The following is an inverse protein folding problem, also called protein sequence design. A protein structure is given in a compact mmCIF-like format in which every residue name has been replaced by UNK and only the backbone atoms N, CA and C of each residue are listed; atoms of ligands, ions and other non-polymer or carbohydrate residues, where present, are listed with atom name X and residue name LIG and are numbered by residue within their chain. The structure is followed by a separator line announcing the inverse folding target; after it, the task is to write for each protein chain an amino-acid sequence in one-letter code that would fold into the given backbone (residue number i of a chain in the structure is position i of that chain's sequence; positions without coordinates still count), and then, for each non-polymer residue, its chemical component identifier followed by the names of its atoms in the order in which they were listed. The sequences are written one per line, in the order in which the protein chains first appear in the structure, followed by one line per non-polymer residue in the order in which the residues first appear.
data_IF_695273646085
#
_entry.id   IF_695273646085
#
_cell.length_a   1.000
_cell.length_b   1.000
_cell.length_c   1.000
_cell.angle_alpha   90.00
_cell.angle_beta   90.00
_cell.angle_gamma   90.00
#
_symmetry.space_group_name_H-M   'P 1'
#
loop_
_entity.id
_entity.type
_entity.pdbx_description
1 polymer ?
#
# COMPACT_ATOMS: atom_id res chain seq x y z
N UNK A 1 -15.71 0.87 -7.67
CA UNK A 1 -14.38 1.49 -8.46
C UNK A 1 -14.60 1.18 -9.74
N UNK A 2 -14.82 -0.26 -10.21
CA UNK A 2 -14.59 -0.73 -11.63
C UNK A 2 -15.09 0.25 -12.19
N UNK A 3 -16.83 0.53 -11.94
CA UNK A 3 -17.83 1.27 -12.80
C UNK A 3 -16.92 2.86 -13.01
N UNK A 4 -16.33 3.46 -12.40
CA UNK A 4 -15.74 4.86 -12.13
C UNK A 4 -14.44 4.54 -13.18
N UNK A 5 -13.89 3.74 -12.56
CA UNK A 5 -12.41 3.74 -13.77
C UNK A 5 -12.73 3.29 -15.38
N UNK A 6 -14.01 2.65 -15.26
CA UNK A 6 -14.59 2.41 -16.83
C UNK A 6 -15.34 3.12 -17.60
N UNK A 7 -15.99 4.24 -16.56
CA UNK A 7 -16.57 5.37 -17.24
C UNK A 7 -15.55 6.23 -17.56
N UNK A 8 -14.12 6.58 -17.14
CA UNK A 8 -13.49 7.52 -17.48
C UNK A 8 -13.18 7.04 -18.79
N UNK A 9 -12.50 5.73 -18.87
CA UNK A 9 -12.33 5.15 -20.16
C UNK A 9 -13.10 5.15 -21.64
N UNK A 10 -14.41 4.79 -20.99
CA UNK A 10 -15.53 5.68 -21.85
C UNK A 10 -15.41 7.44 -22.50
N UNK A 11 -15.51 7.72 -21.36
CA UNK A 11 -15.22 9.27 -21.53
C UNK A 11 -13.99 9.50 -22.44
N UNK A 12 -12.88 9.22 -22.39
CA UNK A 12 -11.83 9.63 -23.38
C UNK A 12 -11.49 8.95 -24.57
N UNK A 13 -12.25 7.47 -25.21
CA UNK A 13 -12.87 7.13 -25.87
C UNK A 13 -13.79 8.06 -26.88
N UNK A 14 -14.57 8.57 -26.25
CA UNK A 14 -15.86 8.97 -26.78
C UNK A 14 -15.38 10.91 -27.09
N UNK A 15 -14.38 11.17 -26.45
CA UNK A 15 -13.85 12.87 -26.41
C UNK A 15 -13.14 12.63 -27.65
N UNK A 16 -12.25 11.45 -27.68
CA UNK A 16 -11.56 11.63 -29.35
C UNK A 16 -12.42 11.22 -29.99
N UNK A 17 -13.52 10.48 -30.20
CA UNK A 17 -14.49 10.03 -31.45
C UNK A 17 -15.65 11.52 -31.73
N UNK A 18 -15.82 12.45 -30.49
CA UNK A 18 -16.60 13.18 -30.69
C UNK A 18 -15.93 14.83 -30.88
N UNK A 19 -14.63 14.75 -32.06
CA UNK A 19 -13.89 15.79 -32.18
C UNK A 19 -12.83 15.68 -31.53
N UNK A 20 -12.31 15.08 -30.54
CA UNK A 20 -10.89 15.26 -29.96
C UNK A 20 -10.55 16.71 -29.87
N UNK A 21 -10.90 17.75 -29.12
CA UNK A 21 -10.89 19.11 -28.70
C UNK A 21 -9.45 19.11 -27.61
N UNK A 22 -9.12 18.47 -27.06
CA UNK A 22 -7.92 18.35 -26.47
C UNK A 22 -6.44 17.43 -26.86
N UNK A 23 -6.96 17.21 -28.26
CA UNK A 23 -5.75 17.07 -29.09
C UNK A 23 -4.91 15.53 -28.35
N UNK A 24 -6.04 14.78 -27.70
CA UNK A 24 -5.21 13.29 -26.96
C UNK A 24 -4.20 13.04 -28.19
N UNK A 25 -3.32 12.38 -27.96
CA UNK A 25 -2.70 10.96 -28.79
C UNK A 25 -3.28 9.85 -28.26
N UNK A 26 -4.07 9.25 -29.33
CA UNK A 26 -4.42 7.60 -28.57
C UNK A 26 -3.35 6.56 -28.38
N UNK A 27 -2.07 7.10 -29.06
CA UNK A 27 -0.66 6.40 -28.41
C UNK A 27 -0.56 6.79 -27.19
N UNK A 28 -0.80 7.74 -26.57
CA UNK A 28 -0.39 8.11 -25.44
C UNK A 28 -1.28 8.42 -24.31
N UNK A 29 -2.36 7.52 -24.33
CA UNK A 29 -2.99 7.41 -23.16
C UNK A 29 -2.52 6.37 -21.99
N UNK A 30 -2.39 6.60 -20.88
CA UNK A 30 -2.13 6.24 -19.86
C UNK A 30 -2.95 5.40 -19.58
N UNK A 31 -4.40 5.21 -19.18
CA UNK A 31 -5.66 5.18 -18.26
C UNK A 31 -6.00 4.07 -19.07
N UNK A 32 -5.76 2.64 -18.50
CA UNK A 32 -6.11 1.09 -18.63
C UNK A 32 -7.71 0.80 -18.12
N UNK A 33 -8.52 -0.31 -18.84
CA UNK A 33 -9.91 -0.47 -18.25
C UNK A 33 -9.74 -1.52 -17.18
N UNK A 34 -10.46 -1.62 -16.58
CA UNK A 34 -9.89 -2.77 -15.63
C UNK A 34 -11.11 -3.45 -15.18
N UNK A 35 -11.39 -5.00 -14.84
CA UNK A 35 -11.78 -6.08 -14.40
C UNK A 35 -11.60 -6.66 -13.29
N UNK A 36 -12.12 -7.20 -12.37
CA UNK A 36 -11.75 -7.94 -11.30
C UNK A 36 -12.12 -9.41 -11.22
N UNK A 37 -11.39 -9.82 -12.59
CA UNK A 37 -11.19 -11.54 -13.03
C UNK A 37 -9.59 -11.42 -13.17
N UNK A 38 -9.40 -12.67 -12.81
CA UNK A 38 -7.88 -13.03 -13.01
C UNK A 38 -8.10 -13.30 -14.68
N UNK A 39 -7.81 -12.29 -15.62
CA UNK A 39 -8.05 -13.08 -17.07
C UNK A 39 -7.26 -12.19 -18.01
N UNK A 40 -6.06 -13.08 -18.54
CA UNK A 40 -4.77 -13.13 -19.15
C UNK A 40 -5.20 -12.37 -20.17
N UNK A 41 -6.31 -13.00 -20.65
CA UNK A 41 -6.32 -12.50 -22.51
C UNK A 41 -6.82 -11.16 -22.56
N UNK A 42 -6.79 -10.12 -21.01
CA UNK A 42 -7.17 -8.98 -21.69
C UNK A 42 -6.10 -7.80 -21.24
N UNK A 43 -4.48 -8.24 -21.18
CA UNK A 43 -3.40 -8.04 -20.60
C UNK A 43 -3.25 -6.60 -21.95
N UNK A 44 -3.19 -6.97 -23.14
CA UNK A 44 -2.60 -6.37 -24.63
C UNK A 44 -3.47 -6.50 -25.21
N UNK A 45 -4.73 -5.39 -25.67
CA UNK A 45 -5.56 -5.47 -26.82
C UNK A 45 -5.91 -4.46 -28.09
N UNK A 46 -6.29 -4.53 -29.19
CA UNK A 46 -6.60 -3.38 -29.97
C UNK A 46 -7.99 -3.35 -29.86
N UNK A 47 -8.75 -1.68 -29.19
CA UNK A 47 -9.94 -1.61 -29.32
C UNK A 47 -10.00 -0.45 -30.80
N UNK A 48 -11.30 0.03 -30.91
CA UNK A 48 -11.65 0.71 -31.41
C UNK A 48 -11.82 0.63 -32.90
N UNK A 49 -11.93 -0.95 -32.75
CA UNK A 49 -12.18 -1.41 -34.50
C UNK A 49 -13.61 -1.06 -35.38
N UNK A 50 -13.80 -1.75 -36.42
CA UNK A 50 -14.91 -1.79 -37.11
C UNK A 50 -14.90 -0.31 -38.05
N UNK A 51 -14.68 0.15 -38.51
CA UNK A 51 -14.52 1.81 -38.98
C UNK A 51 -15.08 2.40 -38.19
N UNK A 52 -15.53 3.79 -38.88
CA UNK A 52 -15.64 4.89 -38.50
C UNK A 52 -16.51 5.41 -37.34
N UNK A 53 -17.38 4.62 -37.43
CA UNK A 53 -18.98 4.12 -36.45
C UNK A 53 -18.87 4.20 -35.42
N UNK A 54 -17.56 2.92 -34.93
CA UNK A 54 -17.50 1.98 -33.80
C UNK A 54 -15.94 2.81 -33.15
N UNK A 55 -15.41 3.53 -33.19
CA UNK A 55 -14.27 4.59 -32.46
C UNK A 55 -13.02 4.95 -33.00
N UNK A 56 -12.02 5.00 -32.91
CA UNK A 56 -10.53 5.06 -33.18
C UNK A 56 -9.84 4.09 -32.62
N UNK A 57 -9.11 3.18 -33.33
CA UNK A 57 -8.36 2.18 -33.45
C UNK A 57 -7.02 2.40 -32.20
N UNK A 58 -6.45 1.59 -31.52
CA UNK A 58 -5.80 2.34 -30.19
C UNK A 58 -5.31 0.93 -29.55
N UNK A 59 -3.92 0.78 -29.27
CA UNK A 59 -3.77 -0.32 -27.99
C UNK A 59 -4.18 0.06 -26.83
N UNK A 60 -4.80 -1.00 -25.93
CA UNK A 60 -5.36 -0.98 -24.80
C UNK A 60 -4.87 -2.07 -23.83
N UNK A 61 -5.14 -2.31 -22.51
CA UNK A 61 -5.44 -3.27 -21.83
C UNK A 61 -6.28 -3.44 -20.66
N UNK A 62 -6.09 -4.16 -19.90
CA UNK A 62 -7.27 -4.08 -18.74
C UNK A 62 -6.42 -4.49 -17.68
N UNK A 63 -6.58 -4.10 -16.33
CA UNK A 63 -5.84 -4.37 -15.39
C UNK A 63 -7.16 -5.09 -14.06
N UNK A 64 -6.57 -5.36 -13.02
CA UNK A 64 -7.58 -6.11 -11.96
C UNK A 64 -7.83 -4.92 -10.85
N UNK A 65 -9.28 -4.68 -10.73
CA UNK A 65 -10.02 -3.57 -10.45
C UNK A 65 -9.01 -2.71 -9.40
N UNK A 66 -8.13 -3.74 -8.33
CA UNK A 66 -7.50 -2.91 -7.09
C UNK A 66 -6.31 -2.34 -7.45
N UNK A 67 -6.08 -2.61 -8.93
CA UNK A 67 -4.32 -1.84 -9.30
C UNK A 67 -4.77 -0.62 -10.05
N UNK A 68 -6.05 -0.43 -9.69
CA UNK A 68 -6.71 0.93 -10.32
C UNK A 68 -6.15 1.75 -9.60
N UNK A 69 -5.72 3.63 -10.28
CA UNK A 69 -5.49 4.57 -9.70
C UNK A 69 -6.39 5.11 -8.75
N UNK A 70 -8.27 4.97 -9.16
CA UNK A 70 -9.22 5.07 -8.59
C UNK A 70 -9.60 4.33 -7.08
N UNK A 71 -8.60 3.02 -7.19
CA UNK A 71 -8.62 2.20 -5.74
C UNK A 71 -7.67 3.29 -4.41
N UNK A 72 -6.40 3.73 -5.43
CA UNK A 72 -5.94 4.29 -4.94
C UNK A 72 -6.29 5.98 -4.17
N UNK A 73 -7.05 6.34 -4.88
CA UNK A 73 -7.32 7.42 -4.40
C UNK A 73 -9.00 6.78 -3.77
N UNK A 74 -9.65 6.59 -4.08
CA UNK A 74 -10.81 5.78 -2.49
C UNK A 74 -10.25 5.63 -1.50
N UNK A 75 -8.79 5.22 -1.66
CA UNK A 75 -8.17 4.41 0.04
C UNK A 75 -7.12 5.85 0.66
N UNK A 76 -7.10 6.96 -0.14
CA UNK A 76 -6.62 8.08 0.53
C UNK A 76 -7.24 9.78 0.62
N UNK A 77 -8.73 9.49 0.12
CA UNK A 77 -9.62 10.31 0.36
C UNK A 77 -10.04 10.16 1.45
N UNK A 78 -9.79 11.80 2.59
CA UNK A 78 -10.56 12.09 3.49
C UNK A 78 -11.90 12.03 3.78
N UNK A 79 -12.80 12.78 2.51
CA UNK A 79 -14.54 12.61 2.31
C UNK A 79 -14.35 12.47 0.50
N UNK A 80 -15.60 12.84 0.36
CA UNK A 80 -16.12 12.77 -1.26
C UNK A 80 -15.66 13.98 -1.91
N UNK A 81 -15.39 15.05 -1.33
CA UNK A 81 -15.15 16.57 -2.12
C UNK A 81 -13.25 16.23 -2.42
N UNK A 82 -12.75 15.81 -1.51
CA UNK A 82 -11.44 14.81 -0.97
C UNK A 82 -11.15 14.40 -2.66
N UNK A 83 -12.14 13.05 -2.52
CA UNK A 83 -11.76 12.01 -3.43
C UNK A 83 -12.33 12.59 -5.29
N UNK A 84 -13.34 13.76 -5.38
CA UNK A 84 -13.99 14.41 -6.28
C UNK A 84 -12.59 14.78 -6.88
N UNK A 85 -11.93 16.07 -5.78
CA UNK A 85 -10.22 16.24 -6.50
C UNK A 85 -9.73 15.70 -6.88
N UNK A 86 -9.14 14.45 -6.05
CA UNK A 86 -8.07 13.76 -6.45
C UNK A 86 -8.73 12.85 -8.11
N UNK A 87 -10.03 12.44 -8.41
CA UNK A 87 -10.32 11.75 -9.14
C UNK A 87 -9.99 12.71 -10.36
N UNK A 88 -10.61 13.74 -10.32
CA UNK A 88 -10.08 15.06 -11.64
C UNK A 88 -8.79 15.41 -11.72
N UNK A 89 -7.54 15.48 -10.51
CA UNK A 89 -6.27 15.12 -10.45
C UNK A 89 -5.33 13.85 -11.74
N UNK A 90 -5.92 12.77 -11.44
CA UNK A 90 -5.85 11.66 -12.72
C UNK A 90 -5.40 12.53 -13.93
N UNK A 91 -4.21 12.03 -14.01
CA UNK A 91 -3.59 11.97 -15.64
C UNK A 91 -4.06 10.93 -16.29
N UNK A 92 -4.33 10.90 -17.63
CA UNK A 92 -5.42 10.11 -18.24
C UNK A 92 -4.60 9.97 -19.71
N UNK A 93 -3.98 11.07 -20.30
CA UNK A 93 -3.39 11.03 -21.52
C UNK A 93 -2.43 11.98 -21.77
N UNK A 94 -1.29 12.14 -22.78
CA UNK A 94 -0.88 13.19 -23.47
C UNK A 94 -1.43 13.92 -24.52
N UNK A 95 -1.55 14.85 -24.82
CA UNK A 95 -1.89 15.37 -26.11
C UNK A 95 -0.86 14.99 -27.24
N UNK A 96 -0.77 15.65 -28.38
CA UNK A 96 0.35 15.37 -29.19
C UNK A 96 1.38 16.33 -29.39
N UNK A 97 1.42 17.34 -28.12
CA UNK A 97 2.34 18.56 -27.97
C UNK A 97 2.99 17.71 -26.56
N UNK A 98 2.62 17.00 -26.18
CA UNK A 98 2.63 15.70 -24.90
C UNK A 98 2.82 16.75 -23.42
N UNK A 99 1.61 17.72 -23.77
CA UNK A 99 1.05 18.31 -22.62
C UNK A 99 -0.24 17.17 -21.50
N UNK A 100 -0.10 16.88 -20.81
CA UNK A 100 -1.14 16.33 -19.72
C UNK A 100 -2.56 16.49 -19.60
N UNK A 101 -3.00 15.68 -19.93
CA UNK A 101 -4.56 15.51 -19.93
C UNK A 101 -4.94 14.64 -18.88
N UNK A 102 -5.81 15.20 -18.11
CA UNK A 102 -6.18 15.42 -17.01
C UNK A 102 -8.30 15.07 -16.92
N UNK A 103 -8.66 14.50 -15.70
CA UNK A 103 -9.74 13.65 -16.30
C UNK A 103 -10.52 14.81 -15.74
N UNK A 104 -10.65 15.72 -15.01
CA UNK A 104 -11.01 17.05 -15.18
C UNK A 104 -12.12 17.94 -16.28
N UNK A 105 -10.29 17.66 -17.58
CA UNK A 105 -10.84 18.20 -18.61
C UNK A 105 -11.37 17.57 -19.37
N UNK A 106 -12.05 16.28 -19.06
CA UNK A 106 -12.88 15.63 -19.59
C UNK A 106 -14.24 15.48 -18.65
N UNK A 107 -14.34 16.48 -17.81
CA UNK A 107 -15.42 16.31 -16.72
C UNK A 107 -15.98 15.43 -16.13
N UNK A 108 -15.06 13.96 -15.99
CA UNK A 108 -15.45 12.93 -15.34
C UNK A 108 -15.67 12.90 -14.22
N UNK A 109 -14.88 13.48 -13.19
CA UNK A 109 -14.64 13.79 -11.83
C UNK A 109 -16.10 14.01 -10.80
N UNK A 110 -16.80 14.32 -11.38
CA UNK A 110 -18.66 14.61 -10.72
C UNK A 110 -19.28 13.20 -10.95
N UNK A 111 -19.20 12.57 -12.02
CA UNK A 111 -19.80 11.29 -12.31
C UNK A 111 -19.01 10.35 -11.88
N UNK A 112 -17.67 10.12 -11.70
CA UNK A 112 -17.03 9.44 -10.56
C UNK A 112 -17.28 9.34 -9.40
N UNK A 113 -17.18 10.38 -9.05
CA UNK A 113 -17.79 10.58 -7.55
C UNK A 113 -19.11 10.17 -7.26
N UNK A 114 -19.94 10.59 -8.06
CA UNK A 114 -21.40 9.68 -7.96
C UNK A 114 -21.39 8.30 -7.98
N UNK A 115 -21.03 7.91 -8.79
CA UNK A 115 -20.73 6.01 -8.53
C UNK A 115 -20.00 6.08 -7.47
N UNK A 116 -18.82 6.69 -6.60
CA UNK A 116 -18.52 6.12 -5.41
C UNK A 116 -19.31 6.50 -4.00
N UNK A 117 -20.20 7.29 -4.18
CA UNK A 117 -20.94 8.24 -3.37
C UNK A 117 -21.15 7.12 -1.96
N UNK A 118 -21.86 5.84 -2.09
CA UNK A 118 -22.32 5.10 -1.27
C UNK A 118 -21.10 4.22 -1.35
N UNK A 119 -20.67 4.22 -2.38
CA UNK A 119 -19.10 2.71 -1.87
C UNK A 119 -17.89 3.79 -1.03
N UNK A 120 -18.22 4.82 -0.57
CA UNK A 120 -17.11 5.80 0.01
C UNK A 120 -17.59 5.27 1.70
N UNK A 121 -18.44 4.66 2.39
CA UNK A 121 -19.11 4.54 3.14
C UNK A 121 -18.22 3.38 4.08
N UNK A 122 -17.58 3.35 4.88
CA UNK A 122 -17.05 2.27 5.75
C UNK A 122 -18.23 0.90 6.06
N UNK A 123 -17.32 -0.26 5.69
CA UNK A 123 -18.58 -1.25 5.69
C UNK A 123 -18.46 -1.92 6.81
N UNK A 124 -19.02 -1.73 7.97
CA UNK A 124 -19.36 -2.50 9.43
C UNK A 124 -19.66 -3.82 9.38
N UNK A 125 -18.42 -4.63 9.85
CA UNK A 125 -19.05 -5.68 9.94
C UNK A 125 -18.19 -6.08 11.80
N UNK A 126 -18.30 -7.60 12.08
CA UNK A 126 -17.65 -8.08 13.21
C UNK A 126 -16.82 -9.62 13.07
N UNK A 127 -15.76 -9.53 14.05
CA UNK A 127 -15.24 -10.91 14.15
C UNK A 127 -15.92 -11.83 14.33
N UNK A 128 -15.18 -12.86 14.77
CA UNK A 128 -15.80 -13.92 15.47
C UNK A 128 -16.61 -13.95 17.22
N UNK A 129 -15.82 -13.17 17.53
CA UNK A 129 -16.05 -12.90 18.74
C UNK A 129 -16.81 -11.38 19.24
N UNK A 130 -17.15 -11.08 18.03
CA UNK A 130 -18.45 -9.57 18.05
C UNK A 130 -17.40 -8.41 18.33
N UNK A 131 -16.30 -8.41 17.60
CA UNK A 131 -15.53 -7.01 17.63
C UNK A 131 -15.39 -6.73 16.99
N UNK A 132 -16.25 -5.25 16.83
CA UNK A 132 -16.16 -4.43 15.40
C UNK A 132 -15.53 -4.26 14.13
N UNK A 133 -15.11 -4.73 13.65
CA UNK A 133 -14.34 -4.63 12.00
C UNK A 133 -15.07 -3.70 10.85
N UNK A 134 -13.88 -2.43 10.74
CA UNK A 134 -13.61 -2.24 8.99
C UNK A 134 -13.23 -2.76 7.95
N UNK A 135 -14.14 -3.57 7.03
CA UNK A 135 -13.25 -3.48 5.85
C UNK A 135 -14.07 -2.60 4.82
N UNK A 136 -12.78 -2.03 4.49
CA UNK A 136 -12.94 -0.50 3.17
C UNK A 136 -11.72 -0.51 2.58
N UNK A 137 -12.18 -0.72 1.28
CA UNK A 137 -10.76 -0.39 0.36
C UNK A 137 -9.75 -1.60 0.20
N UNK A 138 -9.06 -1.73 -0.94
CA UNK A 138 -7.89 -2.48 -0.98
C UNK A 138 -7.25 -2.22 -2.14
N UNK A 139 -6.21 -1.31 -2.19
CA UNK A 139 -5.14 -0.71 -2.88
C UNK A 139 -4.10 -2.18 -3.47
N UNK A 140 -2.96 -2.09 -4.14
CA UNK A 140 -1.91 -2.91 -4.53
C UNK A 140 -1.11 -2.49 -3.51
N UNK A 141 0.47 -3.12 -2.93
CA UNK A 141 1.38 -2.43 -1.98
C UNK A 141 2.48 -2.82 -3.01
N UNK A 142 2.58 -2.60 -4.21
CA UNK A 142 3.69 -2.51 -5.12
C UNK A 142 3.43 -0.95 -5.79
N UNK A 143 2.25 -0.92 -6.63
CA UNK A 143 1.95 0.55 -7.43
C UNK A 143 1.28 1.00 -6.49
N UNK A 144 1.08 1.45 -5.17
CA UNK A 144 0.15 1.98 -4.86
C UNK A 144 0.34 1.30 -2.97
N UNK A 145 0.02 1.92 -1.95
CA UNK A 145 0.30 2.01 -0.65
C UNK A 145 -0.34 0.83 0.39
N UNK A 146 -1.09 0.22 -0.40
CA UNK A 146 -1.54 -1.38 0.46
C UNK A 146 -2.12 -1.36 1.74
N UNK A 147 -3.06 -0.52 1.88
CA UNK A 147 -3.69 -0.23 3.13
C UNK A 147 -5.28 0.01 2.81
N UNK A 148 -6.29 -0.23 3.82
CA UNK A 148 -7.40 0.35 3.90
C UNK A 148 -7.66 1.37 4.25
N UNK A 149 -8.77 2.22 3.57
CA UNK A 149 -9.18 3.92 3.44
C UNK A 149 -8.90 4.53 4.29
N UNK A 150 -8.33 5.29 4.34
CA UNK A 150 -8.54 6.50 5.55
C UNK A 150 -9.58 7.07 6.36
N UNK A 151 -10.66 6.89 5.53
CA UNK A 151 -11.98 7.10 6.25
C UNK A 151 -12.19 6.22 7.45
N UNK A 152 -11.77 4.64 7.06
CA UNK A 152 -12.25 3.42 7.94
C UNK A 152 -11.51 3.87 9.01
N UNK A 153 -10.11 4.18 8.55
CA UNK A 153 -9.72 4.41 10.08
C UNK A 153 -9.63 5.39 11.09
N UNK A 154 -9.89 6.58 10.02
CA UNK A 154 -10.69 7.71 10.97
C UNK A 154 -11.53 7.62 11.58
N UNK A 155 -12.51 6.73 10.87
CA UNK A 155 -13.67 6.14 11.38
C UNK A 155 -13.45 5.23 13.10
N UNK A 156 -12.98 4.56 12.66
CA UNK A 156 -12.36 3.67 13.66
C UNK A 156 -11.68 4.79 14.97
N UNK A 157 -10.62 5.20 15.03
CA UNK A 157 -10.35 6.38 15.84
C UNK A 157 -10.89 7.28 16.33
N UNK A 158 -11.88 7.65 15.41
CA UNK A 158 -13.31 8.24 16.45
C UNK A 158 -14.08 7.80 17.14
N UNK A 159 -14.11 6.12 17.26
CA UNK A 159 -15.69 5.29 17.62
C UNK A 159 -14.88 4.38 18.67
N UNK A 160 -13.66 4.70 18.80
CA UNK A 160 -13.05 3.33 19.52
C UNK A 160 -11.54 3.73 20.55
N UNK A 161 -11.37 3.22 21.89
CA UNK A 161 -9.74 3.34 22.16
C UNK A 161 -9.24 3.35 21.96
N UNK A 162 -8.92 2.42 20.61
CA UNK A 162 -7.82 1.18 20.38
C UNK A 162 -8.51 1.27 18.67
N UNK A 163 -7.79 1.76 17.64
CA UNK A 163 -7.63 1.05 16.12
C UNK A 163 -6.59 0.32 15.84
N UNK A 164 -6.95 -1.11 15.73
CA UNK A 164 -5.93 -1.63 15.07
C UNK A 164 -6.24 -2.35 13.34
N UNK A 165 -5.14 -1.51 12.82
CA UNK A 165 -4.99 -1.64 11.21
C UNK A 165 -3.64 -2.41 10.89
N UNK A 166 -3.49 -2.42 9.58
CA UNK A 166 -2.61 -3.51 8.74
C UNK A 166 -2.46 -2.83 7.20
N UNK A 167 -1.30 -3.58 7.13
CA UNK A 167 -0.89 -2.75 5.55
C UNK A 167 -0.54 -3.91 4.58
N UNK A 168 -0.38 -4.47 3.52
CA UNK A 168 0.03 -5.28 2.53
C UNK A 168 1.75 -5.31 2.79
N UNK A 169 2.04 -6.73 2.17
CA UNK A 169 3.46 -7.42 2.39
C UNK A 169 4.51 -7.26 3.49
N UNK A 170 5.77 -6.66 3.61
CA UNK A 170 6.27 -6.68 4.81
C UNK A 170 6.24 -5.81 5.28
N UNK A 171 7.21 -4.96 6.18
CA UNK A 171 7.53 -3.72 6.91
C UNK A 171 7.86 -2.80 5.49
N UNK A 172 8.85 -3.21 5.01
CA UNK A 172 9.89 -2.93 4.37
C UNK A 172 9.03 -1.90 2.80
N UNK A 173 7.79 -2.65 2.42
CA UNK A 173 6.77 -2.02 1.44
C UNK A 173 5.58 -1.10 2.43
N UNK A 174 4.83 -2.54 3.14
CA UNK A 174 3.63 -1.97 3.69
C UNK A 174 3.47 -1.13 4.38
N UNK A 175 4.17 -0.91 5.54
CA UNK A 175 4.73 -0.26 6.63
C UNK A 175 5.26 1.58 6.45
N UNK A 176 6.51 1.17 5.75
CA UNK A 176 6.81 2.46 5.17
C UNK A 176 5.99 3.59 4.44
N UNK A 177 5.09 2.42 3.22
CA UNK A 177 4.31 3.39 2.35
C UNK A 177 2.82 3.71 3.26
N UNK A 178 2.25 2.80 4.38
CA UNK A 178 1.62 3.25 5.64
C UNK A 178 2.24 4.68 6.06
N UNK A 179 3.29 4.72 6.39
CA UNK A 179 3.79 5.78 7.18
C UNK A 179 3.72 7.12 6.35
N UNK A 180 4.80 7.20 5.18
CA UNK A 180 4.83 7.90 4.18
C UNK A 180 4.30 8.01 3.16
N UNK A 181 3.25 7.06 2.83
CA UNK A 181 2.30 8.37 2.11
C UNK A 181 0.77 7.89 3.25
N UNK A 182 0.47 7.14 3.28
CA UNK A 182 -1.10 7.31 4.24
C UNK A 182 -1.27 8.05 5.63
N UNK A 183 0.00 7.81 6.31
CA UNK A 183 -0.03 8.68 7.82
C UNK A 183 0.45 10.37 7.41
N UNK A 184 0.99 10.27 6.21
CA UNK A 184 1.06 11.70 5.98
C UNK A 184 0.18 12.20 5.18
N UNK A 185 -0.55 11.88 4.27
CA UNK A 185 -1.71 12.35 3.61
C UNK A 185 -2.56 12.84 4.65
N UNK A 186 -3.21 11.99 5.50
CA UNK A 186 -4.07 11.80 6.38
C UNK A 186 -3.73 12.40 7.75
N UNK A 187 -2.50 13.29 8.14
CA UNK A 187 -2.05 13.53 9.07
C UNK A 187 -2.61 12.41 10.67
N UNK A 188 -2.36 11.12 10.03
CA UNK A 188 -2.21 10.14 11.52
C UNK A 188 -0.68 10.05 11.87
N UNK A 189 -0.95 9.14 12.92
CA UNK A 189 0.30 9.13 13.62
C UNK A 189 0.08 7.63 14.33
N UNK A 190 0.70 6.76 14.21
CA UNK A 190 1.20 5.39 14.62
C UNK A 190 1.40 5.37 16.42
N UNK A 191 0.53 4.97 17.00
CA UNK A 191 1.27 4.60 18.54
C UNK A 191 1.84 3.58 19.20
N UNK A 192 2.11 2.84 17.91
CA UNK A 192 2.69 1.24 18.27
C UNK A 192 2.52 0.58 17.12
N UNK A 193 3.49 -0.16 16.70
CA UNK A 193 3.78 -1.05 15.82
C UNK A 193 4.07 -2.55 16.15
N UNK A 194 3.33 -3.94 15.69
CA UNK A 194 3.60 -5.12 15.84
C UNK A 194 3.77 -5.56 14.84
N UNK A 195 4.87 -6.22 15.10
CA UNK A 195 5.95 -6.78 13.70
C UNK A 195 5.57 -8.60 13.77
N UNK A 196 4.51 -9.03 13.11
CA UNK A 196 4.49 -10.35 12.90
C UNK A 196 5.69 -11.04 12.21
N UNK A 197 6.02 -12.43 12.70
CA UNK A 197 6.90 -13.37 12.27
C UNK A 197 6.95 -14.44 12.62
N UNK A 198 7.34 -15.64 12.05
CA UNK A 198 7.10 -16.91 12.49
C UNK A 198 8.27 -17.75 12.54
N UNK A 199 8.56 -18.66 13.23
CA UNK A 199 9.77 -19.56 13.27
C UNK A 199 9.86 -20.13 12.16
N UNK A 200 8.90 -20.90 11.06
CA UNK A 200 9.27 -21.41 9.83
C UNK A 200 9.75 -20.32 8.98
N UNK A 201 8.85 -19.14 8.93
CA UNK A 201 9.37 -18.24 7.64
C UNK A 201 10.82 -17.25 7.83
N UNK A 202 11.12 -17.48 9.30
CA UNK A 202 12.43 -17.03 9.52
C UNK A 202 13.52 -18.39 9.24
N UNK A 203 13.40 -19.55 9.97
CA UNK A 203 14.06 -21.14 8.55
C UNK A 203 14.07 -20.57 7.88
N UNK A 204 13.47 -20.29 6.86
CA UNK A 204 12.85 -20.26 5.30
C UNK A 204 14.29 -18.93 4.93
N UNK A 205 13.88 -18.09 5.50
CA UNK A 205 15.26 -16.84 5.11
C UNK A 205 16.63 -17.15 5.21
N UNK A 206 16.97 -18.33 6.46
CA UNK A 206 18.04 -18.72 6.57
C UNK A 206 18.59 -19.84 5.19
N UNK A 207 17.57 -19.93 5.02
CA UNK A 207 17.95 -21.28 3.72
C UNK A 207 16.48 -22.21 3.54
N UNK A 208 16.10 -22.65 4.71
CA UNK A 208 15.50 -23.95 4.98
C UNK A 208 14.77 -23.81 3.56
N UNK A 209 14.48 -25.41 2.92
CA UNK A 209 13.15 -25.62 1.84
C UNK A 209 12.15 -25.61 2.84
N UNK A 210 11.00 -25.34 1.76
CA UNK A 210 9.60 -25.20 2.36
C UNK A 210 9.39 -26.36 3.16
N UNK A 211 9.55 -27.44 2.44
CA UNK A 211 8.84 -29.12 3.02
C UNK A 211 9.54 -29.06 3.85
N UNK A 212 10.83 -28.83 4.45
CA UNK A 212 11.73 -29.00 5.75
C UNK A 212 11.57 -28.11 6.95
N UNK A 213 10.23 -27.15 7.10
CA UNK A 213 10.10 -26.28 7.79
C UNK A 213 10.05 -26.48 8.99
N UNK A 214 9.45 -28.33 9.27
CA UNK A 214 8.63 -28.35 10.30
C UNK A 214 9.35 -29.19 11.43
N UNK A 215 10.74 -29.38 10.81
CA UNK A 215 12.29 -29.63 11.56
C UNK A 215 12.73 -28.67 12.40
N UNK A 216 12.88 -28.45 14.04
CA UNK A 216 13.61 -27.52 14.81
C UNK A 216 15.61 -27.44 13.63
N UNK A 217 15.37 -26.19 13.76
CA UNK A 217 16.78 -25.99 12.67
C UNK A 217 17.09 -24.47 13.50
N UNK A 218 18.35 -24.49 14.86
CA UNK A 218 18.57 -23.21 15.30
C UNK A 218 19.75 -22.08 14.71
N UNK A 219 20.11 -22.94 13.76
CA UNK A 219 21.15 -22.35 12.95
C UNK A 219 20.65 -21.73 11.84
N UNK A 220 19.86 -22.49 11.10
CA UNK A 220 18.99 -21.69 9.99
C UNK A 220 17.77 -20.43 10.75
N UNK A 221 17.60 -20.62 12.10
CA UNK A 221 17.08 -19.59 12.63
C UNK A 221 17.92 -18.18 12.43
N UNK A 222 18.94 -18.91 13.00
CA UNK A 222 20.14 -17.88 13.21
C UNK A 222 20.26 -16.92 11.96
N UNK A 223 20.28 -17.57 11.27
CA UNK A 223 20.63 -16.95 9.69
C UNK A 223 19.47 -16.50 9.26
N UNK A 224 18.39 -16.43 9.40
CA UNK A 224 17.44 -16.02 8.74
C UNK A 224 16.99 -14.74 9.67
N UNK A 225 17.01 -14.26 11.32
CA UNK A 225 16.45 -13.31 12.31
C UNK A 225 16.98 -12.04 11.70
N UNK A 226 17.99 -12.07 10.86
CA UNK A 226 18.22 -10.38 10.41
C UNK A 226 17.71 -9.81 9.53
N UNK A 227 16.72 -10.78 9.20
CA UNK A 227 15.22 -10.09 8.27
C UNK A 227 14.14 -9.74 9.18
N UNK A 228 13.37 -10.18 10.74
CA UNK A 228 12.96 -9.46 11.23
C UNK A 228 13.94 -8.36 11.69
N UNK A 229 15.02 -8.14 12.58
CA UNK A 229 16.03 -7.67 13.15
C UNK A 229 16.10 -6.30 12.30
N UNK A 230 15.91 -6.38 10.90
CA UNK A 230 16.32 -5.18 9.79
C UNK A 230 14.67 -4.65 10.13
N UNK A 231 13.51 -5.44 10.12
CA UNK A 231 12.51 -4.39 9.73
C UNK A 231 12.10 -3.98 10.94
N UNK A 232 12.76 -4.65 12.26
CA UNK A 232 12.53 -4.37 13.83
C UNK A 232 13.47 -3.11 13.93
N UNK A 233 14.35 -2.81 13.46
CA UNK A 233 15.12 -1.57 13.21
C UNK A 233 14.97 -0.50 12.16
N UNK A 234 14.10 -0.58 11.30
CA UNK A 234 13.15 0.14 10.62
C UNK A 234 12.12 1.14 11.24
N UNK A 235 11.38 -0.10 11.93
CA UNK A 235 10.25 1.02 12.85
C UNK A 235 10.96 1.52 13.99
N UNK A 236 12.17 1.02 14.80
CA UNK A 236 12.29 1.88 15.69
C UNK A 236 13.51 3.19 15.70
N UNK A 237 14.05 2.76 14.58
CA UNK A 237 14.77 4.09 14.26
C UNK A 237 14.83 4.49 13.44
N UNK A 238 14.43 4.13 12.29
CA UNK A 238 14.27 5.27 11.00
C UNK A 238 12.80 6.13 11.61
N UNK A 239 11.45 5.40 11.81
CA UNK A 239 10.50 6.14 12.14
C UNK A 239 10.20 6.14 13.45
N UNK A 240 10.66 5.67 14.13
CA UNK A 240 10.81 5.87 15.97
C UNK A 240 9.58 5.85 16.26
N UNK A 241 8.84 4.63 15.87
CA UNK A 241 7.56 3.93 16.69
C UNK A 241 8.05 2.81 17.35
N UNK A 242 7.53 2.64 18.89
CA UNK A 242 7.41 1.97 20.15
C UNK A 242 7.07 0.24 18.93
N UNK A 243 7.85 -0.69 19.28
CA UNK A 243 7.44 -1.80 18.36
C UNK A 243 7.13 -2.85 19.51
N UNK A 244 6.23 -3.98 19.04
CA UNK A 244 6.64 -5.21 19.82
C UNK A 244 6.96 -6.48 18.32
N UNK A 245 7.48 -7.38 18.79
CA UNK A 245 7.35 -8.47 17.82
C UNK A 245 6.14 -9.67 18.13
N UNK A 246 5.29 -10.00 17.66
CA UNK A 246 4.14 -11.04 17.47
C UNK A 246 4.72 -12.56 16.85
N UNK A 247 5.25 -13.50 17.71
CA UNK A 247 5.52 -14.85 17.13
C UNK A 247 4.34 -15.07 17.12
N UNK A 248 4.24 -15.86 15.60
CA UNK A 248 2.41 -16.55 15.68
C UNK A 248 3.11 -18.00 16.02
N UNK A 249 2.25 -18.76 17.34
CA UNK A 249 2.90 -20.08 17.60
C UNK A 249 2.50 -21.07 16.37
N UNK A 250 3.12 -22.39 16.16
CA UNK A 250 2.74 -23.78 15.95
C UNK A 250 3.14 -24.52 16.69
N UNK A 251 2.37 -25.40 16.59
CA UNK A 251 2.65 -26.89 17.33
C UNK A 251 3.97 -27.89 16.81
N UNK A 252 4.71 -27.23 16.00
CA UNK A 252 5.93 -27.43 15.46
C UNK A 252 6.96 -26.49 16.27
N UNK A 253 6.90 -25.53 16.68
CA UNK A 253 7.99 -24.66 16.58
C UNK A 253 8.17 -24.92 18.69
N UNK A 254 10.07 -24.99 18.63
CA UNK A 254 10.06 -25.93 19.28
C UNK A 254 10.15 -24.77 20.61
N UNK A 255 10.67 -24.58 22.33
CA UNK A 255 10.63 -23.74 23.05
C UNK A 255 12.72 -23.23 22.76
N UNK A 256 13.07 -24.08 22.51
CA UNK A 256 14.40 -23.49 22.01
C UNK A 256 14.55 -21.52 20.70
N UNK A 257 13.97 -22.62 19.57
CA UNK A 257 13.71 -21.80 18.79
C UNK A 257 12.52 -20.18 18.93
N UNK A 258 12.13 -20.41 20.21
CA UNK A 258 11.45 -19.21 20.41
C UNK A 258 12.06 -18.43 21.14
N UNK A 259 12.65 -18.78 22.04
CA UNK A 259 14.41 -18.12 22.94
C UNK A 259 15.00 -17.72 21.82
N UNK A 260 15.29 -18.25 21.39
CA UNK A 260 16.21 -17.59 20.43
C UNK A 260 15.55 -16.08 19.96
N UNK A 261 14.55 -15.93 19.45
CA UNK A 261 14.13 -15.15 18.51
C UNK A 261 13.47 -14.18 19.54
N UNK A 262 13.22 -14.45 20.44
CA UNK A 262 13.44 -13.69 22.28
C UNK A 262 14.52 -12.93 22.48
N UNK A 263 15.41 -13.84 22.48
CA UNK A 263 16.78 -13.00 23.14
C UNK A 263 17.03 -12.14 21.97
N UNK A 264 17.12 -12.55 20.90
CA UNK A 264 17.78 -11.33 19.92
C UNK A 264 17.04 -10.41 19.63
N UNK A 265 15.62 -10.56 19.62
CA UNK A 265 14.98 -9.21 19.81
C UNK A 265 15.47 -8.13 20.96
N UNK A 266 15.22 -8.86 22.30
CA UNK A 266 15.55 -8.23 23.55
C UNK A 266 16.73 -7.57 23.34
N UNK A 267 18.20 -8.05 22.72
CA UNK A 267 19.06 -7.49 22.50
C UNK A 267 19.22 -6.06 21.68
N UNK A 268 17.86 -5.67 20.43
CA UNK A 268 17.65 -5.00 20.24
C UNK A 268 16.47 -3.56 20.84
N UNK A 269 16.34 -4.05 21.99
CA UNK A 269 15.20 -3.47 22.84
C UNK A 269 13.78 -3.46 22.54
N UNK A 270 13.66 -4.70 21.91
CA UNK A 270 12.04 -5.00 21.48
C UNK A 270 11.73 -6.07 22.38
N UNK A 271 10.41 -6.22 22.84
CA UNK A 271 10.06 -7.68 23.61
C UNK A 271 9.13 -8.55 22.15
N UNK A 272 9.05 -9.52 22.26
CA UNK A 272 8.47 -10.55 21.79
C UNK A 272 7.20 -11.25 22.40
N UNK A 273 6.15 -10.99 21.99
CA UNK A 273 4.67 -11.74 22.37
C UNK A 273 4.49 -12.83 21.76
N UNK A 274 4.71 -14.05 22.62
CA UNK A 274 3.62 -15.40 21.72
C UNK A 274 2.22 -15.19 21.48
N UNK A 275 1.96 -15.05 19.80
CA UNK A 275 0.51 -15.36 19.92
C UNK A 275 -0.31 -16.86 19.39
N UNK A 276 -1.63 -17.26 19.96
CA UNK A 276 -1.81 -18.22 19.90
C UNK A 276 -3.10 -17.79 19.29
N UNK A 277 -3.78 -16.97 18.96
CA UNK A 277 -5.12 -16.40 18.28
C UNK A 277 -5.86 -17.48 17.31
N UNK A 278 -4.87 -18.02 16.69
CA UNK A 278 -5.60 -18.95 15.40
C UNK A 278 -6.06 -20.17 16.36
N UNK A 279 -5.70 -20.88 17.39
CA UNK A 279 -6.23 -21.81 18.22
C UNK A 279 -6.83 -21.42 19.00
N UNK A 280 -6.70 -20.16 19.71
CA UNK A 280 -7.07 -19.96 21.08
C UNK A 280 -8.42 -18.46 21.10
N UNK A 281 -8.40 -17.87 19.89
CA UNK A 281 -9.24 -16.97 19.44
C UNK A 281 -8.60 -15.70 20.32
N UNK A 282 -9.18 -14.55 21.08
CA UNK A 282 -8.80 -13.44 21.45
C UNK A 282 -7.88 -13.65 23.14
N UNK A 283 -8.06 -14.91 23.18
CA UNK A 283 -7.38 -15.02 24.63
C UNK A 283 -6.08 -15.86 24.51
N UNK A 284 -5.61 -16.35 23.19
CA UNK A 284 -4.28 -16.47 22.87
C UNK A 284 -3.59 -15.48 22.29
N UNK A 285 -4.44 -14.13 22.27
CA UNK A 285 -4.08 -12.86 21.80
C UNK A 285 -3.76 -11.72 23.47
N UNK A 286 -4.16 -12.17 24.31
CA UNK A 286 -3.70 -10.97 25.69
C UNK A 286 -2.31 -10.42 25.98
N UNK A 287 -1.28 -11.34 26.19
CA UNK A 287 0.11 -11.18 26.11
C UNK A 287 0.49 -9.92 25.42
N UNK A 288 0.13 -10.19 23.70
CA UNK A 288 0.09 -9.57 22.74
C UNK A 288 -0.59 -8.13 23.28
N UNK A 289 -1.81 -7.90 23.17
CA UNK A 289 -2.76 -6.80 23.66
C UNK A 289 -2.35 -5.84 24.94
N UNK A 290 -2.03 -6.61 26.08
CA UNK A 290 -0.93 -6.02 26.74
C UNK A 290 0.66 -5.10 26.87
N UNK A 291 1.23 -6.09 25.92
CA UNK A 291 2.51 -5.24 25.41
C UNK A 291 1.98 -4.09 24.50
N UNK A 292 0.84 -4.06 23.60
CA UNK A 292 0.44 -3.17 22.61
C UNK A 292 -0.13 -1.79 23.59
N UNK A 293 -1.09 -2.40 24.32
CA UNK A 293 -1.42 -0.92 25.28
C UNK A 293 -0.12 -0.55 26.35
N UNK A 294 0.81 -1.29 26.70
CA UNK A 294 2.11 -0.65 27.45
C UNK A 294 2.58 0.60 26.30
N UNK A 295 2.68 -0.15 25.22
CA UNK A 295 3.72 0.16 24.11
C UNK A 295 2.83 1.79 24.20
N UNK A 296 1.86 1.94 23.85
CA UNK A 296 0.91 3.20 23.53
C UNK A 296 0.66 4.20 24.07
N UNK A 297 0.93 3.80 25.84
CA UNK A 297 0.87 4.40 26.94
C UNK A 297 2.36 5.34 27.06
N UNK A 298 3.36 4.65 25.69
CA UNK A 298 4.68 5.23 26.19
C UNK A 298 4.21 6.59 24.48
N UNK A 299 3.53 6.10 23.79
CA UNK A 299 3.24 6.60 22.53
C UNK A 299 4.79 6.92 21.63
N UNK A 300 4.40 7.82 20.41
CA UNK A 300 5.74 7.94 19.58
C UNK A 300 5.81 9.42 19.48
N UNK A 301 6.53 9.73 20.61
CA UNK A 301 6.62 11.90 20.51
C UNK A 301 8.18 11.81 19.64
N UNK A 302 8.99 11.22 19.27
CA UNK A 302 9.86 11.48 18.43
C UNK A 302 9.46 10.76 16.62
N UNK A 303 8.17 10.27 16.98
CA UNK A 303 7.76 9.95 15.40
C UNK A 303 8.40 10.87 13.97
N UNK A 304 8.77 9.79 13.10
CA UNK A 304 9.70 10.86 12.08
C UNK A 304 8.98 10.30 10.49
N UNK A 305 8.88 10.83 9.21
CA UNK A 305 8.51 10.30 8.05
C UNK A 305 10.73 9.91 8.04
N UNK A 306 10.74 9.20 6.53
CA UNK A 306 11.60 8.53 6.01
C UNK A 306 12.55 9.99 5.61
N UNK A 307 11.88 10.90 4.48
CA UNK A 307 12.61 11.51 3.82
C UNK A 307 11.31 12.77 3.79
N UNK A 308 12.05 14.29 3.28
CA UNK A 308 10.97 15.61 3.95
C UNK A 308 10.38 15.62 1.81
N UNK A 309 9.19 16.20 1.99
CA UNK A 309 8.62 16.30 1.10
C UNK A 309 8.80 17.38 0.01
N UNK A 310 9.90 18.12 0.52
CA UNK A 310 10.98 19.10 -0.62
C UNK A 310 12.00 18.38 -1.38
N UNK A 311 12.16 16.95 -0.59
CA UNK A 311 13.23 16.40 -1.57
C UNK A 311 12.82 15.90 -3.46
N UNK A 312 14.29 15.72 -3.64
CA UNK A 312 14.31 15.41 -4.75
C UNK A 312 13.89 14.07 -4.52
N UNK A 313 13.08 13.59 -6.06
CA UNK A 313 12.56 12.55 -6.26
C UNK A 313 13.36 11.44 -6.33
N UNK A 314 14.85 11.80 -6.77
CA UNK A 314 15.89 10.71 -6.68
C UNK A 314 16.64 10.64 -5.06
N UNK A 315 16.45 11.64 -4.70
CA UNK A 315 16.73 11.30 -2.99
C UNK A 315 15.87 10.93 -1.86
N UNK A 316 14.62 11.14 -2.42
CA UNK A 316 13.64 9.88 -1.90
C UNK A 316 13.45 8.44 -2.18
N UNK A 317 13.53 8.25 -3.62
CA UNK A 317 13.88 6.53 -3.54
C UNK A 317 15.18 6.19 -3.03
N UNK A 318 16.16 6.80 -3.19
CA UNK A 318 17.80 6.57 -2.32
C UNK A 318 17.30 6.76 -0.92
N UNK A 319 16.96 7.44 -0.47
CA UNK A 319 16.52 7.39 1.10
C UNK A 319 15.87 6.01 1.43
N UNK A 320 14.64 5.59 0.54
CA UNK A 320 14.08 4.01 0.89
C UNK A 320 14.98 3.02 0.34
N UNK A 321 15.56 3.27 -0.71
CA UNK A 321 16.84 2.01 -0.61
C UNK A 321 17.67 1.69 -0.05
N UNK A 322 18.71 2.88 0.68
CA UNK A 322 19.54 3.08 1.40
C UNK A 322 19.63 2.44 2.91
N UNK A 323 18.35 3.39 3.65
CA UNK A 323 17.76 3.18 4.68
C UNK A 323 17.05 2.08 4.81
N UNK A 324 15.77 1.77 4.66
CA UNK A 324 14.84 0.92 4.73
C UNK A 324 15.51 -0.61 3.84
N UNK A 325 15.65 -0.10 2.66
CA UNK A 325 16.54 -1.81 1.79
C UNK A 325 17.82 -2.55 2.59
N UNK A 326 18.47 -0.96 2.75
CA UNK A 326 20.01 -1.44 3.29
C UNK A 326 20.26 -1.73 1.74
N UNK A 327 19.96 -1.21 0.67
CA UNK A 327 21.02 -0.89 -0.65
C UNK A 327 22.12 -0.20 -0.09
N UNK A 328 23.53 -0.37 -1.38
CA UNK A 328 24.53 0.41 -1.51
C UNK A 328 24.53 1.94 -1.79
N UNK A 329 23.27 1.83 -3.15
CA UNK A 329 22.31 3.44 -3.37
C UNK A 329 21.35 2.39 -4.93
N UNK A 330 21.19 3.72 -5.56
CA UNK A 330 20.20 3.20 -6.67
C UNK A 330 20.88 3.80 -8.10
N UNK A 331 21.03 2.56 -9.09
CA UNK A 331 20.92 3.19 -10.34
C UNK A 331 19.72 3.29 -11.18
N UNK A 332 20.10 4.38 -11.67
CA UNK A 332 18.49 5.10 -12.44
C UNK A 332 18.62 4.70 -14.09
N UNK A 333 18.09 4.16 -14.94
CA UNK A 333 17.88 3.77 -16.47
C UNK A 333 17.78 5.08 -16.90
N UNK A 334 18.37 5.37 -18.40
CA UNK A 334 18.10 6.59 -19.10
C UNK A 334 16.44 6.76 -19.32
N UNK A 335 15.52 5.74 -19.35
CA UNK A 335 14.04 5.56 -19.02
C UNK A 335 13.44 7.07 -17.86
N UNK A 336 14.10 5.99 -16.46
CA UNK A 336 13.81 6.68 -15.48
C UNK A 336 14.01 7.88 -15.29
N UNK A 337 15.25 8.54 -15.91
CA UNK A 337 15.84 9.82 -15.67
C UNK A 337 14.77 10.86 -16.72
N UNK A 338 14.29 10.24 -17.44
CA UNK A 338 13.10 10.87 -18.63
C UNK A 338 12.16 10.99 -17.85
N UNK A 339 11.31 10.45 -17.06
CA UNK A 339 10.23 10.33 -16.33
C UNK A 339 10.15 10.80 -15.36
N UNK A 340 11.39 11.20 -14.32
CA UNK A 340 11.48 12.07 -13.72
C UNK A 340 11.68 13.37 -13.92
N UNK A 341 12.41 13.86 -14.90
CA UNK A 341 12.39 15.36 -15.44
C UNK A 341 10.87 15.73 -15.88
N UNK A 342 9.62 14.79 -16.74
CA UNK A 342 8.42 15.00 -16.51
C UNK A 342 7.67 15.39 -15.70
N UNK A 343 8.24 14.13 -14.71
CA UNK A 343 7.42 14.25 -12.93
C UNK A 343 7.94 15.75 -12.67
N UNK A 344 9.60 16.37 -12.42
CA UNK A 344 9.46 18.13 -12.28
C UNK A 344 8.93 18.62 -12.90
N UNK A 345 8.89 18.84 -14.10
CA UNK A 345 8.03 19.62 -15.10
C UNK A 345 6.41 19.55 -15.15
N UNK A 346 6.08 18.88 -14.27
CA UNK A 346 4.47 18.95 -14.09
C UNK A 346 4.38 19.39 -12.63
N UNK A 347 5.55 19.32 -11.99
CA UNK A 347 5.52 20.07 -10.22
C UNK A 347 5.01 19.28 -9.36
N UNK A 348 5.01 17.94 -9.77
CA UNK A 348 5.36 16.76 -9.09
C UNK A 348 6.26 16.18 -8.11
N UNK A 349 7.42 16.49 -8.41
CA UNK A 349 8.39 16.35 -7.67
C UNK A 349 8.24 16.16 -5.79
N UNK A 350 7.26 17.11 -5.82
CA UNK A 350 7.16 16.86 -4.35
C UNK A 350 6.23 15.97 -3.61
N UNK A 351 5.50 15.13 -4.14
CA UNK A 351 4.51 13.63 -4.08
C UNK A 351 5.89 13.03 -3.83
N UNK A 352 5.02 11.81 -2.52
CA UNK A 352 5.36 11.06 -1.77
C UNK A 352 5.94 9.61 -2.59
N UNK A 353 6.95 9.02 -2.63
CA UNK A 353 7.50 7.85 -3.19
C UNK A 353 6.78 6.62 -3.20
#
# INVERSE_FOLDING_TARGET
VAAANNLLAALIDNHIYQGNELSIDPRRITWRRCMDMNDRQLRFIVNGLGGRANGAPREDGFDIVVASEVMAAFCLANDISDLKEKLGNIVVAYDYEGDPVYARQLKAEGAMAALLKDALKPNLVQTLEGTPAFIHGGPFANIAHGCNSVIATKMALHFADYAVTEAGFGADLGAEKFIDIKCRKAGLKPDAVVIVATVRALKHNGGVAKEDLGLENLDALRLGLPNLLKHVQNMTTIFKIPTVVAINRRHTDSDAELALISAACKEHGVNVALSEVWADGGKGGVALAEEVVRLTELGAPEFEFLYDDELDPEDKIEAIATRVYGAEGVDFSPAAYRELRKIRNMEYDHLPI
#
